data_IF_604730029900
#
_entry.id   IF_604730029900
#
_cell.length_a   1.000
_cell.length_b   1.000
_cell.length_c   1.000
_cell.angle_alpha   90.00
_cell.angle_beta   90.00
_cell.angle_gamma   90.00
#
_symmetry.space_group_name_H-M   'P 1'
#
loop_
_entity.id
_entity.type
_entity.pdbx_description
1 polymer ?
#
# COMPACT_ATOMS: atom_id res chain seq x y z
N UNK A 1 1.03 28.96 10.37
CA UNK A 1 0.79 29.06 9.29
C UNK A 1 2.38 27.71 9.10
N UNK A 2 3.37 27.45 9.50
CA UNK A 2 3.69 26.62 9.26
C UNK A 2 3.14 25.04 9.25
N UNK A 3 2.80 24.81 10.36
CA UNK A 3 1.52 23.57 11.31
C UNK A 3 0.45 23.23 10.00
N UNK A 4 0.40 23.91 9.11
CA UNK A 4 -1.16 23.55 7.98
C UNK A 4 0.06 23.30 6.81
N UNK A 5 1.39 23.54 6.70
CA UNK A 5 2.13 23.03 5.39
C UNK A 5 2.45 22.00 5.84
N UNK A 6 2.97 21.20 6.47
CA UNK A 6 3.40 19.96 7.10
C UNK A 6 2.14 19.29 7.21
N UNK A 7 0.82 19.18 7.32
CA UNK A 7 -0.10 18.74 7.49
C UNK A 7 -0.91 18.10 5.78
N UNK A 8 -0.74 19.26 5.06
CA UNK A 8 -0.97 19.33 3.60
C UNK A 8 0.08 18.61 2.94
N UNK A 9 1.43 18.36 3.29
CA UNK A 9 2.53 17.71 3.02
C UNK A 9 2.26 15.99 3.21
N UNK A 10 2.06 15.74 4.38
CA UNK A 10 1.42 14.35 4.93
C UNK A 10 0.18 14.13 4.12
N UNK A 11 -0.94 14.45 3.87
CA UNK A 11 -1.81 14.47 3.09
C UNK A 11 -1.70 14.52 2.06
N UNK A 12 -1.01 15.10 0.95
CA UNK A 12 0.01 14.81 -0.33
C UNK A 12 0.49 13.65 -0.63
N UNK A 13 1.72 13.10 0.59
CA UNK A 13 2.12 11.77 0.77
C UNK A 13 1.32 10.76 0.76
N UNK A 14 0.00 10.28 1.45
CA UNK A 14 -1.10 9.62 1.68
C UNK A 14 -1.94 9.51 0.39
N UNK A 15 -1.93 10.57 -0.35
CA UNK A 15 -2.98 10.37 -1.62
C UNK A 15 -1.86 9.97 -2.50
N UNK A 16 -0.63 10.22 -2.86
CA UNK A 16 0.31 9.83 -4.04
C UNK A 16 0.37 8.10 -3.40
N UNK A 17 0.71 7.93 -2.32
CA UNK A 17 0.77 6.85 -1.71
C UNK A 17 -0.41 5.57 -1.89
N UNK A 18 -1.61 6.04 -2.03
CA UNK A 18 -3.33 5.50 -2.42
C UNK A 18 -2.84 5.45 -3.97
N UNK A 19 -3.18 6.56 -4.53
CA UNK A 19 -2.68 6.73 -6.28
C UNK A 19 -1.63 5.91 -6.87
N UNK A 20 -0.35 5.54 -6.39
CA UNK A 20 0.22 4.29 -6.56
C UNK A 20 -0.02 3.39 -6.39
N UNK A 21 -0.97 2.81 -5.10
CA UNK A 21 -1.42 1.36 -4.74
C UNK A 21 -2.49 1.00 -6.19
N UNK A 22 -3.15 2.43 -6.23
CA UNK A 22 -4.16 1.53 -7.14
C UNK A 22 -3.71 1.40 -8.92
N UNK A 23 -2.61 2.28 -8.61
CA UNK A 23 -2.13 2.37 -10.29
C UNK A 23 -1.57 0.94 -10.55
N UNK A 24 -0.84 0.60 -9.67
CA UNK A 24 -0.31 -0.93 -9.68
C UNK A 24 -1.09 -2.01 -9.41
N UNK A 25 -1.91 -1.94 -8.37
CA UNK A 25 -2.85 -3.20 -8.47
C UNK A 25 -3.70 -3.08 -9.56
N UNK A 26 -4.72 -2.02 -10.02
CA UNK A 26 -6.02 -1.97 -11.06
C UNK A 26 -5.59 -1.86 -12.31
N UNK A 27 -4.26 -0.61 -12.45
CA UNK A 27 -3.98 -0.33 -13.90
C UNK A 27 -2.78 -1.19 -14.39
N UNK A 28 -1.81 -1.40 -13.92
CA UNK A 28 -0.77 -2.24 -14.61
C UNK A 28 -0.71 -3.63 -14.68
N UNK A 29 -1.53 -4.28 -13.55
CA UNK A 29 -1.87 -5.99 -13.14
C UNK A 29 -2.66 -6.40 -14.69
N UNK A 30 -3.68 -6.28 -14.93
CA UNK A 30 -4.22 -6.58 -16.77
C UNK A 30 -3.43 -6.20 -17.17
N UNK A 31 -2.79 -5.05 -17.63
CA UNK A 31 -1.66 -4.81 -18.56
C UNK A 31 -0.86 -6.19 -18.79
N UNK A 32 0.14 -6.26 -17.64
CA UNK A 32 1.26 -7.13 -17.65
C UNK A 32 0.87 -8.50 -17.61
N UNK A 33 -0.43 -8.83 -17.29
CA UNK A 33 -1.12 -10.29 -17.78
C UNK A 33 -1.56 -10.56 -18.95
N UNK A 34 -1.50 -9.30 -19.70
CA UNK A 34 -1.96 -9.29 -21.27
C UNK A 34 -1.03 -8.51 -22.15
N UNK A 35 0.09 -8.84 -21.39
CA UNK A 35 1.18 -8.44 -22.31
C UNK A 35 1.80 -9.25 -23.21
N UNK A 36 1.69 -10.64 -23.15
CA UNK A 36 1.81 -11.27 -24.45
C UNK A 36 0.80 -11.35 -25.95
N UNK A 37 -0.18 -11.02 -25.28
CA UNK A 37 -1.73 -10.75 -26.30
C UNK A 37 -1.24 -9.44 -26.99
N UNK A 38 -0.62 -8.68 -26.14
CA UNK A 38 -0.41 -7.02 -26.61
C UNK A 38 0.32 -6.93 -27.86
N UNK A 39 1.83 -7.64 -27.26
CA UNK A 39 3.06 -7.66 -28.08
C UNK A 39 3.26 -8.94 -29.07
N UNK A 40 1.98 -10.00 -29.36
CA UNK A 40 2.04 -10.91 -30.23
C UNK A 40 3.55 -11.84 -29.84
N UNK A 41 3.48 -11.99 -28.32
CA UNK A 41 5.37 -12.52 -27.79
C UNK A 41 4.68 -13.89 -27.36
N UNK A 42 5.12 -14.98 -26.64
CA UNK A 42 4.78 -15.93 -26.49
C UNK A 42 5.71 -15.78 -24.85
N UNK A 43 4.63 -14.82 -23.99
CA UNK A 43 4.43 -14.42 -22.37
C UNK A 43 3.90 -15.09 -21.72
N UNK A 44 4.57 -16.28 -21.27
CA UNK A 44 3.71 -16.89 -20.31
C UNK A 44 3.02 -16.07 -18.87
N UNK A 45 2.07 -16.85 -18.11
CA UNK A 45 1.69 -16.03 -17.26
C UNK A 45 2.26 -15.81 -16.02
N UNK A 46 3.58 -17.27 -15.70
CA UNK A 46 4.30 -16.85 -14.85
C UNK A 46 5.81 -15.65 -15.01
N UNK A 47 5.47 -15.49 -15.99
CA UNK A 47 6.84 -14.22 -15.96
C UNK A 47 6.22 -13.12 -16.13
N UNK A 48 4.72 -13.07 -16.40
CA UNK A 48 4.23 -11.85 -16.10
C UNK A 48 4.29 -11.62 -14.60
N UNK A 49 3.84 -12.72 -14.03
CA UNK A 49 4.13 -12.98 -11.98
C UNK A 49 5.23 -11.96 -12.07
N UNK A 50 6.15 -12.42 -12.74
CA UNK A 50 7.40 -11.71 -11.81
C UNK A 50 7.65 -10.64 -12.21
N UNK A 51 7.35 -10.27 -13.23
CA UNK A 51 7.37 -8.44 -13.83
C UNK A 51 6.53 -8.09 -12.69
N UNK A 52 5.52 -8.73 -12.89
CA UNK A 52 4.29 -7.52 -11.59
C UNK A 52 5.02 -7.54 -9.83
N UNK A 53 5.65 -8.46 -9.42
CA UNK A 53 6.43 -9.05 -8.44
C UNK A 53 7.31 -7.74 -8.01
N UNK A 54 7.77 -7.73 -9.32
CA UNK A 54 9.29 -6.74 -9.23
C UNK A 54 8.66 -5.13 -9.19
N UNK A 55 7.49 -4.97 -9.65
CA UNK A 55 6.70 -3.41 -9.53
C UNK A 55 6.22 -3.39 -8.05
N UNK A 56 5.55 -4.65 -7.89
CA UNK A 56 5.27 -4.44 -5.74
C UNK A 56 6.40 -4.32 -5.22
N UNK A 57 7.63 -5.02 -5.58
CA UNK A 57 8.91 -4.95 -4.30
C UNK A 57 9.29 -3.51 -4.34
N UNK A 58 9.15 -2.12 -6.13
CA UNK A 58 9.59 -0.88 -5.73
C UNK A 58 8.11 -0.63 -5.02
N UNK A 59 7.15 -0.99 -5.09
CA UNK A 59 5.86 -0.36 -4.88
C UNK A 59 5.67 -0.94 -3.02
N UNK A 60 6.89 -1.98 -2.53
CA UNK A 60 6.84 -2.05 -0.76
C UNK A 60 7.72 -1.12 -0.31
N UNK A 61 8.86 -0.62 -1.15
CA UNK A 61 9.70 0.68 -0.73
C UNK A 61 9.69 1.37 -0.59
N UNK A 62 8.29 1.69 -1.20
CA UNK A 62 7.67 3.25 -0.83
C UNK A 62 6.76 3.03 0.59
N UNK A 63 5.81 2.50 0.27
CA UNK A 63 5.11 1.48 1.36
C UNK A 63 5.51 1.90 2.93
N UNK A 64 7.10 1.50 2.80
CA UNK A 64 8.00 1.29 4.40
C UNK A 64 8.03 2.95 4.66
N UNK A 65 8.84 3.31 3.59
CA UNK A 65 8.90 4.58 3.81
C UNK A 65 7.53 5.56 4.62
N UNK A 66 6.65 5.36 3.80
CA UNK A 66 5.35 5.65 4.38
C UNK A 66 4.72 5.04 5.52
N UNK A 67 4.88 4.52 5.92
CA UNK A 67 4.74 3.60 7.08
C UNK A 67 5.18 4.12 8.09
N UNK A 68 6.57 4.49 8.12
CA UNK A 68 7.34 4.67 9.16
C UNK A 68 7.07 6.39 9.21
N UNK A 69 6.73 7.25 8.13
CA UNK A 69 6.03 8.70 8.43
C UNK A 69 4.70 8.56 8.94
N UNK A 70 3.57 7.63 8.80
CA UNK A 70 2.41 7.72 9.55
C UNK A 70 2.84 7.28 10.81
N UNK A 71 3.97 6.79 10.89
CA UNK A 71 4.30 5.94 12.56
C UNK A 71 4.58 7.13 13.27
N UNK A 72 5.74 7.95 12.82
CA UNK A 72 6.11 9.06 13.35
C UNK A 72 4.88 9.94 13.55
N UNK A 73 4.54 10.57 12.63
CA UNK A 73 3.39 11.69 12.74
C UNK A 73 2.05 11.55 13.58
N UNK A 74 1.84 10.26 13.04
CA UNK A 74 0.62 9.69 14.42
C UNK A 74 1.48 9.88 15.79
N UNK A 75 2.42 8.99 16.03
CA UNK A 75 3.19 8.80 17.59
C UNK A 75 3.40 10.52 17.91
N UNK A 76 3.84 11.44 17.20
CA UNK A 76 3.88 12.64 17.84
C UNK A 76 2.83 13.61 18.07
N UNK A 77 1.44 12.98 17.05
CA UNK A 77 0.08 13.71 16.76
C UNK A 77 -0.75 13.26 18.41
N UNK A 78 -0.66 12.31 18.74
CA UNK A 78 -1.10 11.37 19.58
C UNK A 78 -0.80 11.96 21.22
N UNK A 79 0.06 12.06 20.79
CA UNK A 79 1.60 12.37 22.74
C UNK A 79 1.38 14.04 22.65
N UNK A 80 1.74 14.58 21.83
CA UNK A 80 2.09 15.89 21.97
C UNK A 80 0.50 17.11 21.75
N UNK A 81 -0.54 16.40 21.11
CA UNK A 81 -1.43 17.23 20.77
C UNK A 81 -3.10 16.88 20.90
N UNK A 82 -3.02 15.96 21.93
CA UNK A 82 -3.93 15.02 22.60
C UNK A 82 -5.28 15.12 21.44
N UNK A 83 -5.08 15.14 19.95
CA UNK A 83 -6.30 15.65 19.15
C UNK A 83 -6.94 14.74 17.87
N UNK A 84 -5.78 13.48 18.27
CA UNK A 84 -6.33 12.17 17.27
C UNK A 84 -7.12 11.72 17.80
N UNK A 85 -8.65 11.65 16.90
CA UNK A 85 -9.73 10.86 16.60
C UNK A 85 -9.51 9.62 16.59
N UNK A 86 -10.36 9.14 17.39
CA UNK A 86 -10.34 7.45 17.61
C UNK A 86 -10.23 6.94 16.44
N UNK A 87 -11.12 7.65 14.91
CA UNK A 87 -10.75 6.93 13.50
C UNK A 87 -9.45 6.73 12.90
N UNK A 88 -8.83 7.95 13.19
CA UNK A 88 -7.47 8.55 12.63
C UNK A 88 -6.35 7.54 13.12
N UNK A 89 -6.42 7.32 14.94
CA UNK A 89 -5.30 6.64 15.18
C UNK A 89 -6.02 4.80 14.74
N UNK A 90 -7.06 4.44 14.62
CA UNK A 90 -7.06 2.91 14.28
C UNK A 90 -6.72 2.50 12.88
N UNK A 91 -7.16 4.18 11.75
CA UNK A 91 -7.25 3.61 10.62
C UNK A 91 -5.06 3.81 10.50
N UNK A 92 -4.55 4.65 10.74
CA UNK A 92 -3.25 4.80 11.18
C UNK A 92 -2.79 3.16 11.51
N UNK A 93 -3.37 2.86 12.96
CA UNK A 93 -3.17 0.98 13.32
C UNK A 93 -2.77 0.67 12.28
N UNK A 94 -4.05 -0.18 11.79
CA UNK A 94 -4.31 -0.57 10.90
C UNK A 94 -3.33 -0.76 9.32
N UNK A 95 -3.00 0.68 9.14
CA UNK A 95 -2.33 0.73 7.72
C UNK A 95 -0.68 0.37 7.84
N UNK A 96 -0.17 1.05 9.12
CA UNK A 96 0.92 0.29 9.74
C UNK A 96 0.88 -1.08 9.61
N UNK A 97 0.10 -1.72 10.41
CA UNK A 97 -0.29 -3.16 10.74
C UNK A 97 0.26 -4.10 9.27
N UNK A 98 -0.73 -3.94 8.26
CA UNK A 98 -0.79 -3.90 6.57
C UNK A 98 0.34 -4.00 5.80
N UNK A 99 1.16 -2.71 6.35
CA UNK A 99 2.39 -2.35 5.19
C UNK A 99 3.09 -3.70 6.03
N UNK A 100 3.61 -3.46 7.25
CA UNK A 100 4.73 -4.55 7.95
C UNK A 100 4.11 -6.02 7.31
N UNK A 101 2.70 -6.20 7.45
CA UNK A 101 2.61 -7.96 6.92
C UNK A 101 2.75 -8.05 5.36
N UNK A 102 2.35 -7.03 4.73
CA UNK A 102 2.59 -6.82 3.04
C UNK A 102 4.20 -7.07 2.60
N UNK A 103 4.72 -6.22 3.50
CA UNK A 103 6.52 -6.11 3.11
C UNK A 103 7.17 -7.12 3.65
N UNK A 104 6.77 -7.54 5.11
CA UNK A 104 7.74 -8.67 5.75
C UNK A 104 7.22 -10.08 5.41
N UNK A 105 5.69 -9.97 5.11
CA UNK A 105 5.61 -11.33 5.19
C UNK A 105 5.38 -11.67 3.48
N UNK A 106 4.62 -11.01 3.40
CA UNK A 106 3.82 -11.82 1.81
C UNK A 106 4.81 -11.24 0.94
N UNK A 107 5.41 -10.38 0.65
CA UNK A 107 6.40 -9.96 -0.35
C UNK A 107 7.29 -10.78 -0.64
N UNK A 108 8.41 -10.87 0.65
CA UNK A 108 9.46 -12.27 0.49
C UNK A 108 8.95 -13.31 0.16
N UNK A 109 7.52 -13.86 0.34
CA UNK A 109 7.60 -15.51 -0.13
C UNK A 109 6.69 -15.55 -1.11
N UNK A 110 6.28 -14.73 -1.96
CA UNK A 110 6.09 -14.39 -3.43
C UNK A 110 7.03 -14.33 -4.52
N UNK A 111 7.93 -13.56 -3.96
CA UNK A 111 9.14 -13.18 -4.48
C UNK A 111 10.28 -14.62 -4.93
N UNK A 112 9.85 -15.45 -3.27
CA UNK A 112 10.87 -16.60 -3.69
C UNK A 112 10.46 -18.27 -3.71
N UNK A 113 9.47 -18.09 -3.87
CA UNK A 113 8.44 -19.19 -4.56
C UNK A 113 8.94 -19.53 -6.02
N UNK A 114 9.48 -21.04 -6.34
CA UNK A 114 9.94 -21.07 -7.84
C UNK A 114 8.38 -21.95 -8.05
N UNK A 115 7.70 -22.83 -7.25
CA UNK A 115 6.86 -23.24 -8.21
C UNK A 115 5.24 -22.59 -8.23
N UNK A 116 4.69 -21.92 -8.85
CA UNK A 116 3.84 -20.59 -8.79
C UNK A 116 2.31 -21.28 -8.80
N UNK A 117 2.70 -22.40 -9.23
CA UNK A 117 1.48 -23.31 -9.56
C UNK A 117 1.18 -24.51 -7.73
N UNK A 118 1.71 -24.55 -6.87
CA UNK A 118 1.41 -24.87 -5.56
C UNK A 118 0.15 -24.21 -4.84
N UNK A 119 -0.42 -25.00 -4.15
CA UNK A 119 -1.85 -24.58 -3.50
C UNK A 119 -1.75 -23.40 -2.61
N UNK A 120 -0.30 -23.86 -2.02
CA UNK A 120 0.13 -23.22 -0.91
C UNK A 120 0.15 -21.38 -1.84
N UNK A 121 1.23 -21.46 -2.54
CA UNK A 121 0.96 -19.83 -3.10
C UNK A 121 -0.13 -19.23 -4.15
N UNK A 122 -1.06 -20.25 -4.39
CA UNK A 122 -2.40 -19.43 -4.61
C UNK A 122 -3.30 -18.81 -3.26
N UNK A 123 -3.32 -19.98 -2.33
CA UNK A 123 -3.35 -19.31 -0.72
C UNK A 123 -3.22 -18.34 -0.20
N UNK A 124 -1.59 -18.23 -0.25
CA UNK A 124 -0.63 -16.70 0.12
C UNK A 124 -1.00 -15.65 -0.69
N UNK A 125 -0.29 -15.76 -2.40
CA UNK A 125 -1.25 -14.72 -3.37
C UNK A 125 -2.11 -14.13 -2.84
N UNK A 126 -3.25 -14.65 -2.83
CA UNK A 126 -4.92 -14.85 -2.73
C UNK A 126 -5.38 -13.74 -1.07
N UNK A 127 -4.27 -14.28 -0.09
CA UNK A 127 -4.32 -12.96 1.17
C UNK A 127 -3.49 -11.64 0.71
N UNK A 128 -2.34 -12.15 0.69
CA UNK A 128 -1.75 -10.72 0.14
C UNK A 128 -2.19 -9.50 -0.73
N UNK A 129 -3.03 -10.03 -2.11
CA UNK A 129 -4.69 -9.22 -2.32
C UNK A 129 -5.69 -8.61 -1.53
N UNK A 130 -5.55 -9.36 -0.39
CA UNK A 130 -6.69 -9.26 0.69
C UNK A 130 -6.17 -7.98 1.65
N UNK A 131 -5.41 -8.23 2.20
CA UNK A 131 -3.78 -7.09 2.82
C UNK A 131 -4.00 -5.88 2.15
N UNK A 132 -3.69 -6.00 0.68
CA UNK A 132 -3.29 -4.59 0.11
C UNK A 132 -4.40 -4.67 -0.32
N UNK A 133 -5.76 -4.64 -0.83
CA UNK A 133 -7.50 -4.01 -0.65
C UNK A 133 -7.32 -3.50 1.20
N UNK A 134 -7.21 -4.48 2.19
CA UNK A 134 -7.47 -3.53 3.17
C UNK A 134 -6.41 -2.11 3.48
N UNK A 135 -5.07 -2.62 3.18
CA UNK A 135 -4.41 -1.57 3.09
C UNK A 135 -4.68 -0.01 1.85
N UNK A 136 -5.19 -0.27 0.84
CA UNK A 136 -5.76 0.63 -0.08
C UNK A 136 -6.82 1.70 1.22
N UNK A 137 -7.93 0.42 1.55
CA UNK A 137 -8.84 1.27 1.90
C UNK A 137 -8.48 1.83 3.39
N UNK A 138 -7.73 1.52 4.26
CA UNK A 138 -7.39 1.93 5.49
C UNK A 138 -6.55 3.26 5.08
N UNK A 139 -5.69 3.34 4.82
CA UNK A 139 -5.27 4.50 3.61
C UNK A 139 -5.92 5.93 3.14
N UNK A 140 -6.87 5.13 2.39
CA UNK A 140 -8.11 6.13 2.12
C UNK A 140 -9.00 6.69 2.84
N UNK A 141 -9.24 5.49 4.08
CA UNK A 141 -9.93 6.36 4.93
C UNK A 141 -9.13 7.29 6.23
N UNK A 142 -7.87 7.07 6.34
CA UNK A 142 -6.53 8.20 7.29
C UNK A 142 -6.75 9.15 6.29
N UNK A 143 -6.71 9.32 4.90
CA UNK A 143 -6.46 10.39 4.23
C UNK A 143 -7.83 11.33 4.70
N UNK A 144 -8.94 10.89 4.43
CA UNK A 144 -10.10 11.17 4.19
C UNK A 144 -10.33 12.32 5.56
N UNK A 145 -10.24 11.30 6.42
CA UNK A 145 -10.57 11.44 8.22
C UNK A 145 -9.25 12.83 8.32
N UNK A 146 -7.91 12.82 8.20
CA UNK A 146 -7.58 13.80 7.81
C UNK A 146 -7.88 15.01 7.63
N UNK A 147 -8.30 15.03 6.21
CA UNK A 147 -9.10 16.12 5.30
C UNK A 147 -9.75 16.65 6.18
N UNK A 148 -10.67 16.18 6.32
CA UNK A 148 -12.11 16.84 7.80
C UNK A 148 -11.36 17.82 8.45
N UNK A 149 -10.28 16.96 9.08
CA UNK A 149 -10.06 17.86 10.41
C UNK A 149 -9.58 19.12 9.87
N UNK A 150 -8.62 19.26 9.37
CA UNK A 150 -7.76 19.98 8.33
C UNK A 150 -9.08 21.35 7.98
N UNK A 151 -10.19 21.01 7.42
CA UNK A 151 -10.82 22.02 6.91
C UNK A 151 -11.78 22.62 8.08
N UNK A 152 -12.11 21.60 9.05
CA UNK A 152 -12.47 22.03 9.85
C UNK A 152 -11.80 22.87 11.22
N UNK A 153 -9.91 23.56 10.82
CA UNK A 153 -9.53 23.66 11.92
C UNK A 153 -9.42 25.56 11.29
#
# INVERSE_FOLDING_TARGET
>A
MAFRGIDSAYLLLLGVCVGAMVACGMMSAPIIFRAGEILSMPISVEQSGILMGLIFQKLSILLYIVGIIIFVFELFAARLFRTSGVLVMLSAGVSIMMILLFNLYYMPYILNVTDTQASEFESMHAQSVIVFKILVVSLATLFVAKSFKLFKS
#
